data_IF_476031019747
#
_entry.id   IF_476031019747
#
_cell.length_a   1.000
_cell.length_b   1.000
_cell.length_c   1.000
_cell.angle_alpha   90.00
_cell.angle_beta   90.00
_cell.angle_gamma   90.00
#
_symmetry.space_group_name_H-M   'P 1'
#
loop_
_entity.id
_entity.type
_entity.pdbx_description
1 polymer ?
#
# COMPACT_ATOMS: atom_id res chain seq x y z
N UNK A 1 -7.24 -11.32 -19.72
CA UNK A 1 -7.70 -10.10 -18.58
C UNK A 1 -6.23 -9.05 -18.71
N UNK A 2 -5.85 -7.84 -18.35
CA UNK A 2 -4.89 -6.94 -18.17
C UNK A 2 -4.64 -6.43 -17.04
N UNK A 3 -3.09 -6.76 -16.84
CA UNK A 3 -2.69 -6.35 -15.41
C UNK A 3 -3.09 -4.88 -14.98
N UNK A 4 -3.34 -4.90 -13.66
CA UNK A 4 -3.77 -3.60 -13.31
C UNK A 4 -2.79 -2.62 -13.15
N UNK A 5 -1.64 -3.15 -13.25
CA UNK A 5 -0.69 -2.43 -12.78
C UNK A 5 0.75 -1.65 -14.18
N UNK A 6 0.64 -2.73 -15.33
CA UNK A 6 1.84 -2.33 -16.28
C UNK A 6 0.39 -2.44 -17.43
N UNK A 7 -0.42 -2.83 -17.38
CA UNK A 7 -1.67 -2.99 -18.61
C UNK A 7 -1.47 -4.08 -19.40
N UNK A 8 0.26 -4.85 -18.74
CA UNK A 8 -0.03 -6.15 -20.31
C UNK A 8 -0.73 -7.03 -19.86
N UNK A 9 -1.32 -7.61 -21.31
CA UNK A 9 -2.05 -8.89 -21.41
C UNK A 9 -1.40 -9.77 -20.36
N UNK A 10 -2.57 -10.88 -19.57
CA UNK A 10 -2.23 -11.79 -18.95
C UNK A 10 -2.98 -12.68 -19.18
N UNK A 11 -2.59 -14.26 -19.30
CA UNK A 11 -3.43 -15.40 -19.69
C UNK A 11 -2.69 -16.36 -18.73
N UNK A 12 -2.40 -15.95 -17.79
CA UNK A 12 -1.59 -17.12 -16.72
C UNK A 12 -2.77 -16.88 -15.55
N UNK A 13 -3.15 -17.43 -15.39
CA UNK A 13 -4.68 -17.73 -14.26
C UNK A 13 -3.91 -19.38 -13.14
N UNK A 14 -4.05 -18.87 -12.07
CA UNK A 14 -4.10 -20.36 -11.05
C UNK A 14 -5.51 -20.14 -10.67
N UNK A 15 -5.61 -21.33 -9.41
CA UNK A 15 -6.33 -21.54 -8.54
C UNK A 15 -5.64 -21.56 -7.38
N UNK A 16 -6.50 -20.35 -6.23
CA UNK A 16 -5.92 -20.63 -4.88
C UNK A 16 -7.06 -20.20 -3.81
N UNK A 17 -7.44 -20.91 -3.02
CA UNK A 17 -8.57 -20.94 -1.63
C UNK A 17 -9.98 -20.44 -2.28
N UNK A 18 -10.30 -21.20 -3.30
CA UNK A 18 -11.20 -21.40 -4.20
C UNK A 18 -11.82 -19.89 -4.89
N UNK A 19 -10.99 -19.52 -5.24
CA UNK A 19 -10.02 -18.07 -5.70
C UNK A 19 -9.48 -17.81 -6.89
N UNK A 20 -9.64 -17.25 -7.86
CA UNK A 20 -8.53 -17.15 -9.21
C UNK A 20 -8.01 -15.94 -8.89
N UNK A 21 -6.73 -16.43 -9.82
CA UNK A 21 -5.74 -15.14 -8.90
C UNK A 21 -4.76 -15.23 -10.85
N UNK A 22 -4.15 -14.26 -11.16
CA UNK A 22 -3.54 -13.78 -12.33
C UNK A 22 -2.19 -13.46 -11.73
N UNK A 23 -0.68 -14.11 -12.32
CA UNK A 23 0.42 -13.45 -12.28
C UNK A 23 1.23 -12.90 -13.25
N UNK A 24 1.41 -11.41 -13.39
CA UNK A 24 1.87 -10.81 -14.27
C UNK A 24 2.92 -11.23 -14.69
N UNK A 25 3.37 -11.65 -16.13
CA UNK A 25 5.04 -12.42 -16.05
C UNK A 25 5.66 -10.44 -16.33
N UNK A 26 5.46 -9.80 -16.97
CA UNK A 26 6.11 -8.47 -17.30
C UNK A 26 6.26 -7.88 -15.63
N UNK A 27 5.11 -7.44 -14.53
CA UNK A 27 5.59 -6.65 -13.44
C UNK A 27 5.89 -7.57 -12.23
N UNK A 28 5.65 -9.16 -12.60
CA UNK A 28 5.27 -9.62 -11.13
C UNK A 28 4.29 -9.75 -10.34
N UNK A 29 3.37 -8.21 -10.40
CA UNK A 29 2.12 -8.61 -9.55
C UNK A 29 1.39 -9.87 -9.94
N UNK A 30 0.77 -10.14 -8.67
CA UNK A 30 -0.16 -11.11 -8.38
C UNK A 30 -1.23 -10.52 -8.09
N UNK A 31 -2.47 -10.75 -8.65
CA UNK A 31 -3.59 -10.08 -8.96
C UNK A 31 -4.96 -11.19 -8.49
N UNK A 32 -6.01 -11.16 -7.99
CA UNK A 32 -7.35 -11.55 -8.09
C UNK A 32 -8.29 -10.96 -9.42
N UNK A 33 -8.99 -11.77 -9.76
CA UNK A 33 -10.05 -12.00 -10.87
C UNK A 33 -11.20 -11.08 -10.86
N UNK A 34 -10.98 -9.83 -11.48
CA UNK A 34 -12.18 -8.81 -11.01
C UNK A 34 -13.23 -9.34 -10.88
N UNK A 35 -13.56 -9.86 -11.57
CA UNK A 35 -15.26 -10.76 -11.22
C UNK A 35 -15.29 -11.84 -9.61
N UNK A 36 -14.27 -11.85 -9.04
CA UNK A 36 -14.36 -12.15 -7.58
C UNK A 36 -14.11 -11.58 -6.48
N UNK A 37 -14.02 -10.07 -6.91
CA UNK A 37 -13.53 -8.98 -6.04
C UNK A 37 -14.76 -8.55 -5.15
N UNK A 38 -15.13 -8.06 -3.90
CA UNK A 38 -16.10 -7.70 -3.47
C UNK A 38 -16.93 -6.15 -4.05
N UNK A 39 -17.44 -6.10 -3.50
CA UNK A 39 -18.73 -5.21 -4.01
C UNK A 39 -18.57 -3.72 -3.06
N UNK A 40 -18.22 -2.47 -3.32
CA UNK A 40 -17.60 -1.56 -2.57
C UNK A 40 -18.59 -1.27 -0.97
N UNK A 41 -19.85 -1.86 -0.87
CA UNK A 41 -20.49 -1.56 0.08
C UNK A 41 -19.57 -2.83 1.10
N UNK A 42 -19.70 -3.78 1.06
CA UNK A 42 -19.26 -5.26 1.14
C UNK A 42 -17.83 -4.59 1.66
N UNK A 43 -16.82 -4.36 0.96
CA UNK A 43 -15.69 -3.85 1.32
C UNK A 43 -15.46 -3.05 2.92
N UNK A 44 -16.51 -1.76 2.36
CA UNK A 44 -16.37 -0.74 3.35
C UNK A 44 -16.80 -1.34 4.95
N UNK A 45 -18.07 -2.54 4.58
CA UNK A 45 -18.22 -3.11 5.66
C UNK A 45 -17.27 -3.83 6.78
N UNK A 46 -16.23 -4.31 5.92
CA UNK A 46 -15.28 -5.34 6.09
C UNK A 46 -14.16 -4.52 7.06
N UNK A 47 -14.33 -3.29 6.08
CA UNK A 47 -13.22 -2.13 6.91
C UNK A 47 -13.77 -1.94 8.03
N UNK A 48 -15.05 -1.44 8.31
CA UNK A 48 -15.39 -1.12 10.00
C UNK A 48 -15.04 -1.95 10.44
N UNK A 49 -15.08 -3.15 10.87
CA UNK A 49 -14.32 -4.45 11.65
C UNK A 49 -13.28 -4.45 12.50
N UNK A 50 -12.37 -3.10 11.66
CA UNK A 50 -10.56 -2.83 12.50
C UNK A 50 -11.08 -2.25 13.22
N UNK A 51 -10.49 -2.71 14.71
CA UNK A 51 -10.20 -1.64 15.80
C UNK A 51 -9.45 -1.59 15.98
N UNK A 52 -8.51 -0.21 15.03
CA UNK A 52 -7.14 0.13 15.01
C UNK A 52 -7.16 1.04 16.20
N UNK A 53 -6.36 1.11 17.80
CA UNK A 53 -6.13 2.17 18.61
C UNK A 53 -4.64 2.36 18.43
N UNK A 54 -4.84 3.83 19.04
CA UNK A 54 -3.36 4.10 19.51
C UNK A 54 -3.47 3.37 21.01
N UNK A 55 -3.76 3.07 22.05
CA UNK A 55 -4.10 2.25 23.14
C UNK A 55 -3.38 0.49 22.77
N UNK A 56 -3.69 -0.03 21.73
CA UNK A 56 -3.02 -0.92 21.02
C UNK A 56 -1.96 -1.06 20.94
N UNK A 57 -0.72 -1.55 22.38
CA UNK A 57 0.65 -1.78 22.27
C UNK A 57 0.95 -2.40 21.04
N UNK A 58 -0.02 -3.23 20.63
CA UNK A 58 1.04 -4.49 19.50
C UNK A 58 0.24 -3.69 18.09
N UNK A 59 -0.86 -2.90 17.62
CA UNK A 59 -0.54 -2.57 16.72
C UNK A 59 -0.14 -1.10 16.50
N UNK A 60 0.49 -0.76 17.56
CA UNK A 60 1.13 0.80 17.95
C UNK A 60 2.82 0.50 17.66
N UNK A 61 3.31 -1.07 17.56
CA UNK A 61 4.44 -1.50 17.63
C UNK A 61 4.55 -2.31 16.24
N UNK A 62 3.64 -2.61 15.62
CA UNK A 62 3.26 -3.17 14.50
C UNK A 62 3.48 -1.88 13.09
N UNK A 63 2.62 -0.30 13.20
CA UNK A 63 3.11 0.96 12.68
C UNK A 63 4.54 1.47 12.73
N UNK A 64 5.02 1.06 14.25
CA UNK A 64 6.46 1.29 14.06
C UNK A 64 7.39 0.75 12.92
N UNK A 65 6.78 -0.37 12.65
CA UNK A 65 8.03 -0.60 11.82
C UNK A 65 7.97 -0.25 10.57
N UNK A 66 7.25 0.74 9.89
CA UNK A 66 7.66 1.10 9.08
C UNK A 66 8.03 2.77 9.19
N UNK A 67 7.71 3.29 10.38
CA UNK A 67 7.98 4.62 11.00
C UNK A 67 9.74 4.90 11.69
N UNK A 68 9.88 3.61 12.40
CA UNK A 68 11.23 4.04 12.69
C UNK A 68 12.19 3.74 11.22
N UNK A 69 12.35 3.11 10.65
CA UNK A 69 12.98 3.14 9.34
C UNK A 69 12.76 4.26 8.43
N UNK A 70 11.75 5.48 8.24
CA UNK A 70 11.49 6.22 7.75
C UNK A 70 11.75 7.39 8.13
N UNK A 71 12.23 7.71 9.40
CA UNK A 71 12.73 9.13 10.79
C UNK A 71 13.53 9.10 9.78
N UNK A 72 14.67 8.90 9.27
CA UNK A 72 16.04 9.41 9.01
C UNK A 72 15.94 9.60 7.65
N UNK A 73 14.47 9.83 6.88
CA UNK A 73 14.28 10.53 5.82
C UNK A 73 13.66 11.54 5.97
N UNK A 74 12.90 11.86 6.96
CA UNK A 74 11.84 12.98 7.33
C UNK A 74 12.72 14.12 8.56
N UNK A 75 12.25 15.44 8.33
CA UNK A 75 12.58 16.09 9.48
C UNK A 75 11.53 17.63 9.38
N UNK A 76 11.57 18.23 10.91
CA UNK A 76 10.52 18.91 11.26
C UNK A 76 10.42 19.50 9.90
N UNK A 77 9.22 20.52 10.07
CA UNK A 77 8.74 21.13 8.73
C UNK A 77 8.09 20.23 7.34
N UNK A 78 8.39 19.25 7.50
CA UNK A 78 7.65 18.38 6.64
C UNK A 78 6.48 18.14 6.71
N UNK A 79 5.81 17.53 5.59
CA UNK A 79 4.38 17.34 5.62
C UNK A 79 3.66 16.25 5.08
N UNK A 80 3.23 15.46 5.55
CA UNK A 80 2.43 13.95 5.35
C UNK A 80 1.38 13.77 4.71
N UNK A 81 1.42 12.23 4.51
CA UNK A 81 -0.33 11.99 4.09
C UNK A 81 -0.35 10.47 4.42
N UNK A 82 -0.86 9.95 5.69
CA UNK A 82 -1.42 8.88 6.00
C UNK A 82 -2.41 8.48 4.69
N UNK A 83 -2.32 7.55 3.79
CA UNK A 83 -3.00 7.42 2.78
C UNK A 83 -3.61 6.49 2.83
N UNK A 84 -4.99 5.81 2.84
CA UNK A 84 -5.69 4.49 3.00
C UNK A 84 -5.24 4.54 5.09
N UNK A 85 -5.84 5.58 5.53
CA UNK A 85 -5.65 5.37 7.08
C UNK A 85 -6.58 4.74 7.52
N UNK A 86 -7.59 3.91 6.78
CA UNK A 86 -9.01 3.67 7.64
C UNK A 86 -9.74 4.20 8.61
N UNK A 87 -10.55 3.63 9.46
CA UNK A 87 -11.66 4.67 10.47
C UNK A 87 -10.87 5.20 10.96
N UNK A 88 -9.69 4.88 11.83
CA UNK A 88 -9.01 5.73 12.68
C UNK A 88 -7.32 5.94 11.94
N UNK A 89 -6.99 7.10 12.08
CA UNK A 89 -5.35 7.45 11.49
C UNK A 89 -4.78 7.78 12.76
N UNK A 90 -4.21 6.41 13.06
CA UNK A 90 -3.26 6.29 14.07
C UNK A 90 -1.76 6.41 13.66
N UNK A 91 -1.52 6.05 12.76
CA UNK A 91 -0.59 6.21 12.12
C UNK A 91 -0.16 7.69 11.82
N UNK A 92 -0.86 8.57 11.40
CA UNK A 92 -0.82 9.95 11.43
C UNK A 92 -0.72 10.42 12.68
N UNK A 93 -0.89 10.16 13.52
CA UNK A 93 -0.72 10.57 15.09
C UNK A 93 0.35 10.03 15.60
N UNK A 94 0.95 8.70 15.40
CA UNK A 94 2.21 8.43 15.38
C UNK A 94 3.59 9.29 15.35
N UNK A 95 2.86 9.94 14.16
CA UNK A 95 3.85 10.76 12.99
C UNK A 95 4.27 11.95 13.77
N UNK A 96 2.67 12.59 14.29
CA UNK A 96 2.71 13.52 14.80
C UNK A 96 3.19 13.94 16.08
N UNK A 97 3.34 13.00 16.62
CA UNK A 97 3.99 12.75 18.06
C UNK A 97 5.59 13.18 18.05
N UNK A 98 6.33 12.34 16.87
CA UNK A 98 7.73 12.81 16.55
C UNK A 98 7.74 14.40 16.00
N UNK A 99 6.82 15.19 16.15
CA UNK A 99 7.13 16.50 15.74
C UNK A 99 6.92 16.82 14.45
N UNK A 100 6.28 15.80 13.16
CA UNK A 100 6.27 16.05 11.75
C UNK A 100 4.66 16.25 11.91
N UNK A 101 4.28 17.09 10.89
CA UNK A 101 2.72 17.16 10.18
C UNK A 101 2.23 15.80 9.33
N UNK A 102 1.37 15.38 9.65
CA UNK A 102 0.95 14.06 8.96
C UNK A 102 -0.53 14.31 9.11
N UNK A 103 -1.12 14.48 7.48
CA UNK A 103 -2.67 14.30 7.27
C UNK A 103 -2.93 13.10 7.03
N UNK A 104 -4.39 12.90 7.05
CA UNK A 104 -5.03 11.38 6.23
C UNK A 104 -5.87 11.66 5.18
N UNK A 105 -5.95 9.84 4.35
CA UNK A 105 -7.00 10.50 3.74
C UNK A 105 -7.61 8.58 3.46
N UNK A 106 -8.74 8.55 3.52
CA UNK A 106 -9.44 7.21 3.46
C UNK A 106 -10.51 7.31 2.40
N UNK A 107 -10.64 6.46 1.19
CA UNK A 107 -11.76 6.82 0.40
C UNK A 107 -13.54 6.72 1.10
N UNK A 108 -13.49 5.55 2.04
CA UNK A 108 -14.16 5.71 2.92
C UNK A 108 -14.63 6.39 4.22
N UNK A 109 -13.93 6.38 4.85
CA UNK A 109 -13.48 7.09 6.02
C UNK A 109 -13.90 8.49 6.17
N UNK A 110 -12.60 8.96 4.94
CA UNK A 110 -12.10 10.36 5.06
C UNK A 110 -12.04 10.90 3.72
N UNK A 111 -13.19 10.88 2.38
CA UNK A 111 -12.70 11.10 1.36
C UNK A 111 -12.13 12.65 1.08
N UNK A 112 -12.26 12.96 2.11
CA UNK A 112 -11.90 14.73 1.60
C UNK A 112 -10.61 14.60 0.84
N UNK A 113 -10.35 14.52 -0.54
CA UNK A 113 -9.54 14.40 -1.88
C UNK A 113 -8.20 15.73 -1.58
N UNK A 114 -7.10 15.33 -0.57
CA UNK A 114 -6.02 16.02 -1.58
C UNK A 114 -5.60 16.66 -2.49
N UNK A 115 -6.22 16.57 -3.18
CA UNK A 115 -5.88 16.23 -5.27
C UNK A 115 -4.87 17.37 -5.60
N UNK A 116 -4.91 18.29 -4.73
CA UNK A 116 -3.89 19.86 -5.13
C UNK A 116 -3.05 19.81 -4.13
N UNK A 117 -3.00 18.99 -2.89
CA UNK A 117 -2.06 18.91 -2.09
C UNK A 117 -0.81 18.53 -2.44
N UNK A 118 0.80 18.75 -2.17
CA UNK A 118 2.07 18.41 -1.81
C UNK A 118 2.26 18.13 -0.67
N UNK A 119 2.81 16.63 -1.10
CA UNK A 119 3.54 16.14 0.48
C UNK A 119 5.12 15.93 0.50
N UNK A 120 5.64 16.14 1.38
CA UNK A 120 6.92 15.74 1.55
C UNK A 120 7.33 13.97 1.74
N UNK A 121 5.96 13.78 2.08
CA UNK A 121 6.03 12.05 2.73
C UNK A 121 4.62 12.06 2.61
N UNK A 122 4.63 10.36 1.98
CA UNK A 122 3.24 9.64 1.97
C UNK A 122 3.66 8.54 2.56
N UNK A 123 3.04 7.87 3.58
CA UNK A 123 2.85 6.85 4.05
C UNK A 123 1.23 5.88 3.33
N UNK A 124 1.49 4.44 2.97
CA UNK A 124 0.64 3.74 2.24
C UNK A 124 0.85 2.25 3.10
N UNK A 125 0.10 2.01 4.61
CA UNK A 125 0.36 1.09 5.39
C UNK A 125 -0.82 0.44 5.35
N UNK A 126 -0.84 -1.22 4.81
CA UNK A 126 -1.80 -2.39 4.94
C UNK A 126 -2.52 -1.28 3.70
N UNK A 127 -2.49 -0.61 2.43
CA UNK A 127 -3.24 -0.45 1.89
C UNK A 127 -3.07 -0.82 -0.01
N UNK A 128 -2.00 -0.79 -0.09
CA UNK A 128 -1.63 -1.59 -1.36
C UNK A 128 -2.17 -2.86 -2.32
N UNK A 129 -2.46 -3.52 -1.35
CA UNK A 129 -3.13 -4.81 -1.19
C UNK A 129 -4.86 -4.83 -1.89
N UNK A 130 -5.61 -3.63 -1.23
CA UNK A 130 -6.43 -3.21 -1.73
C UNK A 130 -7.04 -2.40 -2.76
N UNK A 131 -5.68 -1.99 -3.85
CA UNK A 131 -6.12 -1.30 -4.56
C UNK A 131 -6.25 -2.38 -6.06
N UNK A 132 -7.92 -1.85 -6.25
CA UNK A 132 -8.32 -2.59 -7.63
C UNK A 132 -7.48 -2.22 -8.88
N UNK A 133 -7.23 -0.93 -9.14
CA UNK A 133 -6.17 -0.16 -9.78
C UNK A 133 -5.17 0.26 -9.33
N UNK A 134 -3.68 -0.50 -9.18
CA UNK A 134 -2.80 0.28 -8.47
C UNK A 134 -2.19 1.35 -9.24
N UNK A 135 -2.16 0.93 -10.83
CA UNK A 135 -1.53 2.01 -11.76
C UNK A 135 -2.09 2.81 -11.56
N UNK A 136 -3.47 3.69 -10.92
CA UNK A 136 -4.03 4.86 -11.29
C UNK A 136 -4.06 5.16 -9.65
N UNK A 137 -3.51 4.47 -8.40
CA UNK A 137 -3.41 4.86 -7.10
C UNK A 137 -2.03 4.98 -7.51
N UNK A 138 -1.20 4.50 -7.97
CA UNK A 138 0.23 4.98 -8.12
C UNK A 138 0.32 6.66 -8.90
N UNK A 139 -0.24 6.44 -9.53
CA UNK A 139 -0.09 7.90 -10.56
C UNK A 139 -1.19 9.27 -9.86
N UNK A 140 -1.65 8.79 -8.68
CA UNK A 140 -2.60 9.78 -7.82
C UNK A 140 -1.55 10.43 -6.76
N UNK A 141 -1.00 8.92 -5.87
CA UNK A 141 -0.11 9.14 -5.17
C UNK A 141 1.60 10.12 -5.37
N UNK A 142 1.84 9.54 -6.99
CA UNK A 142 2.87 10.33 -7.35
C UNK A 142 2.70 12.11 -8.11
N UNK A 143 1.20 12.24 -8.10
CA UNK A 143 0.54 13.34 -8.46
C UNK A 143 0.92 14.41 -7.02
N UNK A 144 0.66 13.64 -5.87
CA UNK A 144 0.57 14.56 -4.47
C UNK A 144 2.07 14.48 -3.47
N UNK A 145 2.77 13.93 -4.52
CA UNK A 145 4.37 13.40 -3.98
C UNK A 145 5.19 15.09 -4.73
N UNK A 146 5.69 15.57 -3.42
CA UNK A 146 6.89 16.63 -4.23
C UNK A 146 8.10 15.80 -4.82
N UNK A 147 8.85 16.17 -5.35
CA UNK A 147 10.37 15.73 -6.22
C UNK A 147 11.26 15.94 -4.64
N UNK A 148 11.99 14.49 -4.95
CA UNK A 148 12.64 13.94 -3.60
C UNK A 148 11.49 13.41 -2.51
N UNK A 149 10.12 13.53 -2.45
CA UNK A 149 9.34 13.67 -1.70
C UNK A 149 9.62 11.84 -1.50
N UNK A 150 9.00 10.87 -0.20
CA UNK A 150 8.93 10.22 0.40
C UNK A 150 7.95 8.88 0.43
N UNK A 151 8.08 8.04 0.14
CA UNK A 151 6.89 7.15 -0.29
C UNK A 151 7.06 6.14 0.50
N UNK A 152 6.48 5.30 1.64
CA UNK A 152 6.65 4.32 2.58
C UNK A 152 5.70 3.53 2.42
N UNK A 153 5.32 2.18 1.82
CA UNK A 153 5.05 1.47 1.59
C UNK A 153 4.67 0.09 2.39
N UNK A 154 3.72 0.14 2.94
CA UNK A 154 3.71 -1.40 3.86
C UNK A 154 2.70 -2.27 4.07
N UNK A 155 3.02 -3.15 3.30
CA UNK A 155 2.10 -4.50 2.35
C UNK A 155 2.77 -5.87 2.31
N UNK A 156 2.19 -6.73 2.65
CA UNK A 156 3.35 -8.32 2.56
C UNK A 156 3.41 -8.90 1.27
N UNK A 157 5.09 -9.02 1.43
CA UNK A 157 5.44 -9.50 0.19
C UNK A 157 5.33 -10.92 -0.12
N UNK A 158 5.42 -11.34 -1.64
CA UNK A 158 5.08 -12.42 -1.92
C UNK A 158 6.24 -12.87 -2.06
N UNK A 159 7.20 -14.04 -1.38
CA UNK A 159 8.22 -14.06 -1.87
C UNK A 159 8.66 -15.23 -2.13
N UNK A 160 9.74 -16.24 -2.83
CA UNK A 160 9.95 -16.94 -3.54
C UNK A 160 9.43 -18.41 -3.12
N UNK A 161 9.75 -18.62 -1.86
CA UNK A 161 9.60 -19.67 -1.27
C UNK A 161 8.49 -19.46 -0.60
N UNK A 162 7.34 -18.72 -0.75
CA UNK A 162 5.55 -18.21 -0.38
C UNK A 162 4.64 -19.52 -0.98
N UNK A 163 3.47 -20.73 -0.14
CA UNK A 163 3.36 -21.00 -0.79
C UNK A 163 2.25 -20.64 -1.19
N UNK A 164 1.55 -20.16 -2.05
CA UNK A 164 0.36 -18.72 -2.21
C UNK A 164 -0.71 -19.48 -1.56
N UNK A 165 -0.87 -20.99 -1.99
CA UNK A 165 -2.20 -21.88 -1.86
C UNK A 165 -2.46 -21.49 -0.59
N UNK A 166 -1.32 -21.80 0.81
CA UNK A 166 -2.04 -21.63 2.06
C UNK A 166 -1.36 -20.14 2.66
N UNK A 167 -1.09 -19.41 2.04
CA UNK A 167 -0.61 -17.87 2.65
C UNK A 167 -1.75 -17.43 3.07
N UNK A 168 -2.01 -16.81 4.45
CA UNK A 168 -2.76 -16.48 5.01
C UNK A 168 -3.78 -15.35 4.48
N UNK A 169 -2.49 -14.57 4.35
CA UNK A 169 -2.58 -13.28 3.75
C UNK A 169 -3.69 -13.00 2.70
N UNK A 170 -3.90 -13.71 2.02
CA UNK A 170 -4.82 -14.02 0.56
C UNK A 170 -6.30 -14.05 1.31
N UNK A 171 -6.61 -14.87 2.20
CA UNK A 171 -7.60 -14.71 2.78
C UNK A 171 -8.27 -13.74 3.41
N UNK A 172 -7.93 -12.97 3.36
CA UNK A 172 -8.94 -11.49 3.32
C UNK A 172 -9.35 -11.35 2.02
N UNK A 173 -10.73 -11.21 1.90
CA UNK A 173 -11.28 -11.19 0.74
C UNK A 173 -11.31 -9.72 -0.12
N UNK A 174 -10.54 -8.90 0.52
CA UNK A 174 -10.50 -6.89 0.33
C UNK A 174 -8.99 -7.41 0.08
N UNK A 175 -8.39 -8.28 0.29
CA UNK A 175 -6.65 -8.52 -0.82
C UNK A 175 -6.67 -9.03 -2.11
N UNK A 176 -6.56 -8.18 -3.04
CA UNK A 176 -6.60 -8.42 -4.49
C UNK A 176 -5.63 -8.01 -5.15
N UNK A 177 -4.57 -7.59 -4.62
CA UNK A 177 -3.31 -7.26 -5.29
C UNK A 177 -1.94 -7.97 -4.21
N UNK A 178 -1.20 -8.67 -4.72
CA UNK A 178 -0.05 -9.10 -3.74
C UNK A 178 1.47 -8.44 -4.75
N UNK A 179 1.92 -7.86 -3.63
CA UNK A 179 3.15 -7.41 -4.44
C UNK A 179 4.33 -8.51 -4.00
N UNK A 180 5.33 -8.73 -5.21
CA UNK A 180 6.97 -8.95 -5.21
C UNK A 180 7.78 -7.97 -4.94
N UNK A 181 9.30 -8.50 -4.81
CA UNK A 181 10.17 -7.75 -5.20
C UNK A 181 10.19 -6.98 -6.50
N UNK A 182 9.88 -8.05 -7.26
CA UNK A 182 10.21 -7.89 -8.89
C UNK A 182 8.82 -6.17 -9.34
N UNK A 183 7.61 -6.33 -8.80
CA UNK A 183 7.13 -5.47 -8.56
C UNK A 183 7.28 -4.44 -8.34
N UNK A 184 8.11 -4.05 -7.08
CA UNK A 184 8.72 -3.15 -6.67
C UNK A 184 9.51 -2.26 -7.25
N UNK A 185 10.57 -2.89 -8.29
CA UNK A 185 11.71 -2.98 -8.61
C UNK A 185 10.83 -2.34 -10.36
N UNK A 186 9.78 -3.03 -10.82
CA UNK A 186 8.92 -2.57 -11.85
C UNK A 186 8.34 -1.31 -11.70
N UNK A 187 7.42 -0.76 -10.21
CA UNK A 187 6.98 0.62 -9.61
C UNK A 187 8.72 1.43 -9.37
N UNK A 188 9.25 1.16 -9.32
CA UNK A 188 10.63 2.43 -9.31
C UNK A 188 10.82 2.90 -10.30
N UNK A 189 10.96 1.56 -11.23
CA UNK A 189 11.43 1.65 -12.96
C UNK A 189 10.30 2.77 -13.68
N UNK A 190 9.02 2.44 -13.70
CA UNK A 190 8.36 2.77 -13.74
C UNK A 190 7.78 4.64 -13.57
N UNK A 191 7.63 4.81 -12.33
CA UNK A 191 7.29 6.10 -11.41
C UNK A 191 8.01 6.91 -11.15
N UNK A 192 9.31 6.54 -11.44
CA UNK A 192 10.65 7.20 -11.45
C UNK A 192 11.28 7.01 -9.68
N UNK A 193 11.33 6.56 -9.00
CA UNK A 193 11.38 5.92 -7.34
C UNK A 193 13.02 5.45 -7.70
N UNK A 194 13.39 6.35 -6.45
CA UNK A 194 15.06 5.71 -5.91
C UNK A 194 14.36 4.85 -3.98
N UNK A 195 15.03 3.16 -4.97
CA UNK A 195 14.58 2.43 -3.40
C UNK A 195 15.87 3.13 -1.93
N UNK A 196 14.99 3.07 -1.12
CA UNK A 196 15.86 3.64 -0.24
C UNK A 196 16.16 2.70 1.04
N UNK A 197 15.09 2.15 1.24
CA UNK A 197 14.71 0.73 2.35
C UNK A 197 14.16 -0.31 1.73
N UNK A 198 14.02 -1.58 2.03
CA UNK A 198 13.60 -2.58 1.81
C UNK A 198 13.30 -3.96 2.64
N UNK A 199 13.03 -4.37 3.65
CA UNK A 199 13.36 -4.72 4.63
C UNK A 199 12.65 -6.75 3.79
N UNK A 200 12.67 -6.55 2.33
CA UNK A 200 12.13 -7.69 1.62
C UNK A 200 10.61 -8.76 2.10
N UNK A 201 10.08 -8.48 3.50
CA UNK A 201 9.14 -8.83 3.55
C UNK A 201 7.82 -8.04 3.63
N UNK A 202 8.04 -6.52 4.23
CA UNK A 202 6.31 -5.68 4.39
C UNK A 202 7.16 -4.40 4.21
N UNK A 203 8.20 -4.01 4.33
CA UNK A 203 8.67 -2.39 4.79
C UNK A 203 9.23 -2.54 3.23
N UNK A 204 8.83 -1.41 2.74
CA UNK A 204 9.80 -0.50 1.52
C UNK A 204 9.37 0.64 1.55
N UNK A 205 10.70 1.51 1.39
CA UNK A 205 10.84 3.10 1.41
C UNK A 205 11.17 3.52 -0.19
N UNK A 206 10.74 4.52 -0.74
CA UNK A 206 11.23 4.86 -1.98
C UNK A 206 11.13 6.45 -1.74
N UNK A 207 12.05 6.97 -2.74
CA UNK A 207 12.23 8.42 -2.76
C UNK A 207 12.08 8.84 -4.52
N UNK A 208 11.12 9.55 -4.49
CA UNK A 208 10.75 10.37 -6.01
C UNK A 208 12.00 10.94 -6.26
N UNK A 209 12.07 10.81 -7.59
CA UNK A 209 13.73 11.67 -7.95
C UNK A 209 12.57 12.75 -8.83
#
# INVERSE_FOLDING_TARGET
MNCPLCNMPDENSFAAGGRTYHRCHQCGLVYMDATERLLPDEEKKRYSFHRNNIDDAGYVAFLNRIIKPSMQYLSKGMKGLDYGCGPNPVLSQLVGEKGVECSYYDPFFFPECHSDAKFDFIFATECFEHFFNPKQELEKICAMLNTNGILGIMTELVLENTDFGSWYYKNDPTHVCFYRNETINYICNTFNFKQLYNDKHRVIILRKS
#
